data_IF_417016365655
#
_entry.id   IF_417016365655
#
_cell.length_a   1.000
_cell.length_b   1.000
_cell.length_c   1.000
_cell.angle_alpha   90.00
_cell.angle_beta   90.00
_cell.angle_gamma   90.00
#
_symmetry.space_group_name_H-M   'P 1'
#
loop_
_entity.id
_entity.type
_entity.pdbx_description
1 polymer ?
#
# COMPACT_ATOMS: atom_id res chain seq x y z
N UNK A 1 -12.65 -3.06 0.13
CA UNK A 1 -12.16 -3.82 -1.15
C UNK A 1 -12.16 -2.84 -1.84
N UNK A 2 -11.31 -1.87 -2.34
CA UNK A 2 -11.14 -0.94 -3.46
C UNK A 2 -9.68 -1.28 -4.17
N UNK A 3 -9.61 -1.05 -5.98
CA UNK A 3 -8.56 -1.02 -6.01
C UNK A 3 -7.72 -0.08 -6.74
N UNK A 4 -6.59 -0.02 -6.17
CA UNK A 4 -5.59 1.11 -6.66
C UNK A 4 -4.60 0.71 -7.56
N UNK A 5 -4.23 1.88 -8.48
CA UNK A 5 -3.18 1.72 -9.30
C UNK A 5 -1.88 2.29 -8.56
N UNK A 6 -0.37 2.20 -8.77
CA UNK A 6 0.61 2.60 -8.31
C UNK A 6 0.76 3.73 -8.29
N UNK A 7 0.20 4.72 -9.35
CA UNK A 7 0.37 6.37 -9.27
C UNK A 7 -0.86 6.44 -8.35
N UNK A 8 -2.02 6.14 -8.27
CA UNK A 8 -3.20 6.36 -7.08
C UNK A 8 -2.72 5.53 -5.90
N UNK A 9 -2.42 5.28 -5.30
CA UNK A 9 -1.55 4.25 -4.26
C UNK A 9 -0.68 5.92 -3.60
N UNK A 10 0.63 6.05 -4.81
CA UNK A 10 1.55 7.19 -4.84
C UNK A 10 0.68 8.32 -4.56
N UNK A 11 -0.26 8.60 -5.31
CA UNK A 11 -0.92 9.99 -4.16
C UNK A 11 -1.06 9.81 -3.09
N UNK A 12 -2.04 8.79 -2.47
CA UNK A 12 -2.40 8.63 -1.23
C UNK A 12 -1.35 8.35 -0.03
N UNK A 13 0.11 7.87 -0.05
CA UNK A 13 1.11 7.56 0.50
C UNK A 13 1.84 9.27 1.04
N UNK A 14 1.58 10.16 -0.11
CA UNK A 14 1.78 11.16 0.54
C UNK A 14 3.28 11.27 -0.18
N UNK A 15 4.52 12.22 0.30
CA UNK A 15 5.46 13.11 -0.10
C UNK A 15 6.54 11.77 -0.36
N UNK A 16 6.47 10.04 0.12
CA UNK A 16 7.32 9.30 -0.02
C UNK A 16 6.49 8.04 -0.73
N UNK A 17 6.29 8.23 -2.04
CA UNK A 17 5.58 7.11 -2.66
C UNK A 17 6.99 6.11 -2.67
N UNK A 18 6.21 4.55 -2.79
CA UNK A 18 7.46 3.48 -2.96
C UNK A 18 8.21 3.66 -3.93
N UNK A 19 9.80 3.51 -3.89
CA UNK A 19 10.39 3.48 -5.11
C UNK A 19 10.15 2.22 -5.84
N UNK A 20 10.49 2.51 -6.95
CA UNK A 20 10.82 1.08 -8.22
C UNK A 20 11.35 0.09 -7.97
N UNK A 21 12.42 0.00 -7.11
CA UNK A 21 13.37 -0.77 -6.13
C UNK A 21 12.50 -1.59 -5.58
N UNK A 22 11.79 -1.09 -4.86
CA UNK A 22 10.71 -1.58 -3.68
C UNK A 22 9.72 -2.89 -4.30
N UNK A 23 9.02 -1.76 -5.30
CA UNK A 23 8.06 -2.97 -6.12
C UNK A 23 8.82 -4.29 -6.85
N UNK A 24 10.10 -4.30 -7.34
CA UNK A 24 10.58 -5.03 -8.27
C UNK A 24 11.39 -6.26 -6.95
N UNK A 25 11.56 -5.69 -5.70
CA UNK A 25 11.68 -6.51 -4.73
C UNK A 25 10.66 -7.47 -4.51
N UNK A 26 9.40 -6.31 -4.10
CA UNK A 26 7.77 -7.45 -3.91
C UNK A 26 7.38 -8.21 -4.96
N UNK A 27 7.52 -7.43 -6.35
CA UNK A 27 7.54 -8.64 -7.30
C UNK A 27 8.54 -9.98 -7.14
N UNK A 28 9.77 -9.81 -7.01
CA UNK A 28 10.52 -11.01 -6.73
C UNK A 28 10.56 -12.23 -5.69
N UNK A 29 10.09 -11.32 -4.64
CA UNK A 29 9.86 -12.02 -3.37
C UNK A 29 8.32 -12.59 -3.41
N UNK A 30 7.23 -12.03 -3.80
CA UNK A 30 5.96 -12.68 -4.02
C UNK A 30 5.32 -11.87 -2.79
N UNK A 31 5.79 -11.15 -1.81
CA UNK A 31 5.60 -10.12 -0.62
C UNK A 31 6.26 -9.05 -0.47
N UNK A 32 5.54 -7.89 0.40
CA UNK A 32 6.38 -7.48 0.70
C UNK A 32 5.63 -6.14 2.19
N UNK A 33 6.50 -5.56 2.73
CA UNK A 33 5.70 -4.73 3.45
C UNK A 33 5.93 -3.04 3.25
N UNK A 34 5.46 -2.35 2.94
CA UNK A 34 4.93 -0.48 2.54
C UNK A 34 4.68 -0.11 3.27
N UNK A 35 6.31 0.88 4.18
CA UNK A 35 5.88 1.34 5.35
C UNK A 35 5.40 2.95 4.80
N UNK A 36 4.57 2.94 5.79
CA UNK A 36 3.25 4.81 4.82
C UNK A 36 3.78 5.51 6.46
N UNK A 37 4.48 6.93 5.97
CA UNK A 37 5.10 7.83 7.35
C UNK A 37 3.51 8.74 7.37
N UNK A 38 3.46 8.76 9.05
CA UNK A 38 2.67 9.19 9.66
C UNK A 38 1.91 10.61 8.87
N UNK A 39 2.81 11.77 8.17
CA UNK A 39 2.75 12.54 7.02
C UNK A 39 1.61 11.66 6.21
N UNK A 40 1.48 10.40 5.89
CA UNK A 40 0.68 9.95 4.95
C UNK A 40 -0.47 9.48 5.65
N UNK A 41 -0.45 8.76 6.36
CA UNK A 41 -1.53 8.37 7.47
C UNK A 41 -2.42 9.21 7.98
N UNK A 42 -2.08 10.70 7.99
CA UNK A 42 -3.06 11.99 8.33
C UNK A 42 -2.44 12.97 7.94
N UNK A 43 -2.86 13.38 6.60
CA UNK A 43 -2.99 14.79 6.30
C UNK A 43 -3.82 15.83 6.95
N UNK A 44 -3.19 16.77 6.64
CA UNK A 44 -3.64 18.00 7.71
C UNK A 44 -5.07 18.91 7.15
N UNK A 45 -6.35 18.23 8.32
CA UNK A 45 -7.22 18.69 8.42
C UNK A 45 -7.96 18.32 10.17
N UNK A 46 -7.80 19.38 10.52
CA UNK A 46 -8.02 19.35 12.04
C UNK A 46 -9.96 19.35 11.72
N UNK A 47 -10.38 18.59 11.09
CA UNK A 47 -12.26 18.69 10.70
C UNK A 47 -12.39 16.90 10.59
N UNK A 48 -13.13 16.18 11.05
CA UNK A 48 -13.90 15.21 10.23
C UNK A 48 -13.01 14.01 10.56
N UNK A 49 -13.96 13.36 11.85
CA UNK A 49 -13.64 11.90 12.27
C UNK A 49 -13.16 10.57 11.24
N UNK A 50 -13.26 11.30 10.43
CA UNK A 50 -12.09 9.44 9.42
C UNK A 50 -10.78 9.99 8.85
N UNK A 51 -9.80 10.07 9.76
CA UNK A 51 -8.46 9.62 8.89
C UNK A 51 -9.05 8.62 8.03
N UNK A 52 -8.76 8.99 6.68
CA UNK A 52 -8.74 8.14 5.75
C UNK A 52 -7.66 7.33 5.52
N UNK A 53 -7.69 5.89 6.11
CA UNK A 53 -6.27 5.32 6.16
C UNK A 53 -6.10 4.73 4.65
N UNK A 54 -4.67 5.52 3.84
CA UNK A 54 -4.31 5.16 2.46
C UNK A 54 -4.74 3.78 1.84
N UNK A 55 -4.66 2.54 2.87
CA UNK A 55 -5.04 1.15 2.31
C UNK A 55 -5.97 0.44 3.47
N UNK A 56 -6.31 -0.30 3.21
CA UNK A 56 -7.34 -0.86 3.86
C UNK A 56 -6.90 -2.31 3.62
N UNK A 57 -6.70 -3.71 4.83
CA UNK A 57 -6.95 -5.05 4.59
C UNK A 57 -8.10 -5.28 3.38
N UNK A 58 -6.96 -6.33 2.18
CA UNK A 58 -8.14 -6.63 1.16
C UNK A 58 -8.11 -5.64 -0.09
N UNK A 59 -7.56 -4.58 0.20
CA UNK A 59 -7.25 -3.96 -1.14
C UNK A 59 -6.17 -4.29 -2.08
N UNK A 60 -6.11 -3.83 -3.24
CA UNK A 60 -5.67 -4.22 -4.16
C UNK A 60 -4.82 -3.38 -5.34
N UNK A 61 -3.39 -3.34 -5.61
CA UNK A 61 -2.73 -2.50 -5.63
C UNK A 61 -2.17 -3.17 -7.08
N UNK A 62 -2.61 -2.15 -7.99
CA UNK A 62 -2.30 -2.35 -9.58
C UNK A 62 -0.90 -2.12 -9.48
N UNK A 63 0.22 -2.64 -10.44
CA UNK A 63 1.71 -2.46 -10.04
C UNK A 63 2.53 -3.05 -11.34
N UNK A 64 1.90 -2.19 -12.69
CA UNK A 64 2.16 -2.78 -14.08
C UNK A 64 1.34 -3.67 -14.76
N UNK A 65 1.73 -5.17 -14.76
CA UNK A 65 1.22 -6.23 -15.00
C UNK A 65 0.97 -6.96 -14.23
N UNK A 66 1.38 -6.45 -12.94
CA UNK A 66 1.06 -7.17 -11.42
C UNK A 66 -0.03 -6.76 -10.74
N UNK A 67 -0.26 -7.51 -9.73
CA UNK A 67 -1.57 -7.36 -8.57
C UNK A 67 -1.14 -7.82 -7.28
N UNK A 68 -0.81 -6.92 -5.99
CA UNK A 68 -0.80 -6.89 -4.98
C UNK A 68 -2.30 -6.48 -4.01
N UNK A 69 -2.68 -7.53 -3.11
CA UNK A 69 -3.56 -7.68 -2.17
C UNK A 69 -2.60 -7.10 -0.90
N UNK A 70 -3.33 -5.98 0.03
CA UNK A 70 -3.08 -5.66 0.85
C UNK A 70 -3.55 -6.96 2.27
N UNK A 71 -2.80 -8.16 2.84
CA UNK A 71 -2.85 -8.74 3.82
C UNK A 71 -2.81 -8.53 5.56
N UNK A 72 -2.25 -7.51 5.78
CA UNK A 72 -2.59 -7.08 6.84
C UNK A 72 -1.93 -5.33 7.33
N UNK A 73 -2.32 -5.06 7.69
CA UNK A 73 -2.25 -3.39 8.31
C UNK A 73 -1.69 -3.20 9.85
N UNK A 74 -0.43 -2.68 10.16
CA UNK A 74 0.00 -2.73 11.49
C UNK A 74 0.77 -1.08 11.54
N UNK A 75 0.19 -0.91 12.83
CA UNK A 75 0.60 1.20 13.37
C UNK A 75 1.34 0.80 13.60
N UNK A 76 2.52 1.74 13.10
CA UNK A 76 4.39 2.08 13.74
C UNK A 76 3.78 3.11 15.04
N UNK A 77 5.07 2.85 16.30
CA UNK A 77 4.94 3.80 17.10
C UNK A 77 5.23 5.12 16.72
N UNK A 78 5.97 5.33 15.43
CA UNK A 78 6.11 6.73 14.59
C UNK A 78 4.96 7.45 14.23
N UNK A 79 4.00 6.85 14.75
CA UNK A 79 2.61 7.26 13.86
C UNK A 79 2.38 7.15 12.73
N UNK A 80 2.76 6.13 11.69
CA UNK A 80 2.92 5.31 10.71
C UNK A 80 2.02 4.36 10.03
N UNK A 81 2.29 3.92 9.32
CA UNK A 81 1.48 2.07 9.57
C UNK A 81 2.44 1.50 8.14
N UNK A 82 2.40 0.19 8.54
CA UNK A 82 3.14 -0.67 7.91
C UNK A 82 2.01 -1.65 7.05
N UNK A 83 1.84 -1.40 6.01
CA UNK A 83 1.40 -2.34 5.20
C UNK A 83 1.52 -3.94 4.39
N UNK A 84 1.39 -4.83 4.58
CA UNK A 84 1.88 -5.95 4.17
C UNK A 84 0.69 -6.45 3.47
N UNK A 85 1.60 -6.81 1.94
CA UNK A 85 0.90 -7.02 0.77
C UNK A 85 1.32 -8.35 0.00
N UNK A 86 1.04 -8.93 -0.58
CA UNK A 86 1.32 -9.91 -1.41
C UNK A 86 0.98 -9.89 -2.77
N UNK A 87 1.70 -10.77 -3.43
CA UNK A 87 1.68 -10.68 -5.06
C UNK A 87 0.13 -11.41 -5.40
N UNK A 88 -0.61 -11.11 -6.17
CA UNK A 88 -1.87 -12.08 -6.28
C UNK A 88 -1.23 -12.78 -7.55
N UNK A 89 -1.04 -13.81 -7.62
CA UNK A 89 -0.50 -14.96 -8.48
C UNK A 89 -2.03 -14.87 -9.48
N UNK A 90 -1.54 -14.87 -10.63
CA UNK A 90 -3.17 -15.24 -11.58
C UNK A 90 -3.05 -16.45 -11.50
N UNK A 91 -4.26 -16.83 -11.44
CA UNK A 91 -4.67 -18.18 -11.86
C UNK A 91 -4.34 -18.51 -13.05
N UNK A 92 -3.12 -18.73 -13.17
CA UNK A 92 -2.71 -19.49 -14.54
C UNK A 92 -1.20 -19.54 -14.30
N UNK A 93 -0.52 -20.57 -14.04
CA UNK A 93 -0.51 -21.82 -14.50
C UNK A 93 -0.50 -23.28 -13.68
N UNK A 94 -1.28 -24.02 -14.21
CA UNK A 94 -1.04 -25.26 -13.13
C UNK A 94 -1.62 -26.46 -14.90
#
# INVERSE_FOLDING_TARGET
MRRLTRSELASRVGPRPPSDAFWRRAIDQGEAALGVGADAVGGESETDEKATEPLDTGDIVDVDDRAFVVVDAERTDAGGRIYRIELVADRGEG
#
